data_IF_116865774540
#
_entry.id   IF_116865774540
#
_cell.length_a   1.000
_cell.length_b   1.000
_cell.length_c   1.000
_cell.angle_alpha   90.00
_cell.angle_beta   90.00
_cell.angle_gamma   90.00
#
_symmetry.space_group_name_H-M   'P 1'
#
loop_
_entity.id
_entity.type
_entity.pdbx_description
1 polymer ?
#
# COMPACT_ATOMS: atom_id res chain seq x y z
N UNK A 1 2.36 -36.95 91.80
CA UNK A 1 1.76 -36.62 93.18
C UNK A 1 2.45 -36.04 93.67
N UNK A 2 1.39 -34.94 94.02
CA UNK A 2 1.57 -34.07 95.41
C UNK A 2 1.42 -32.21 94.51
N UNK A 3 0.61 -31.67 94.83
CA UNK A 3 -0.09 -30.90 95.45
C UNK A 3 0.76 -29.89 95.51
N UNK A 4 0.33 -28.08 95.45
CA UNK A 4 -1.39 -27.30 96.10
C UNK A 4 -1.08 -26.02 95.37
N UNK A 5 -2.13 -25.32 95.32
CA UNK A 5 -3.09 -24.80 95.50
C UNK A 5 -2.63 -23.38 96.43
N UNK A 6 -2.81 -22.01 95.55
CA UNK A 6 -3.49 -21.13 96.13
C UNK A 6 -2.02 -20.01 97.02
N UNK A 7 -2.36 -18.63 96.42
CA UNK A 7 -2.97 -17.55 95.62
C UNK A 7 -2.59 -15.91 96.38
N UNK A 8 -2.99 -15.23 95.50
CA UNK A 8 -2.92 -13.83 95.87
C UNK A 8 -2.77 -12.76 95.52
N UNK A 9 -3.92 -11.69 94.86
CA UNK A 9 -3.90 -10.24 94.84
C UNK A 9 -2.87 -9.87 94.04
N UNK A 10 -3.34 -9.50 92.77
CA UNK A 10 -2.53 -8.38 91.71
C UNK A 10 -3.13 -6.88 92.06
N UNK A 11 -2.44 -5.99 91.39
CA UNK A 11 -2.36 -4.80 91.29
C UNK A 11 -0.98 -3.96 90.97
N UNK A 12 -0.19 -3.49 90.46
CA UNK A 12 -0.36 -3.14 89.10
C UNK A 12 1.01 -2.49 88.44
N UNK A 13 1.75 -2.92 87.58
CA UNK A 13 2.96 -2.36 87.18
C UNK A 13 2.70 -2.26 85.28
N UNK A 14 2.57 -0.37 85.09
CA UNK A 14 2.68 -0.74 84.03
C UNK A 14 3.51 -0.55 82.82
N UNK A 15 2.91 -1.58 81.64
CA UNK A 15 4.08 -1.67 80.49
C UNK A 15 3.71 -1.36 79.30
N UNK A 16 3.65 -0.37 78.28
CA UNK A 16 3.10 0.13 77.09
C UNK A 16 3.59 -0.80 76.18
N UNK A 17 2.61 -1.49 75.22
CA UNK A 17 2.43 -2.37 74.04
C UNK A 17 2.19 -1.29 73.12
N UNK A 18 3.39 -1.21 72.04
CA UNK A 18 3.27 -0.79 70.72
C UNK A 18 2.15 -1.71 69.84
N UNK A 19 0.89 -1.24 69.34
CA UNK A 19 0.28 -1.76 68.33
C UNK A 19 1.26 -1.54 67.14
N UNK A 20 1.12 -2.12 66.30
CA UNK A 20 1.77 -2.05 64.52
C UNK A 20 0.39 -2.30 64.33
N UNK A 21 0.03 -1.22 63.57
CA UNK A 21 -0.85 -1.32 62.43
C UNK A 21 -0.55 -1.77 61.24
N UNK A 22 -0.80 -3.30 60.58
CA UNK A 22 -0.77 -3.29 59.59
C UNK A 22 -1.48 -3.13 58.22
N UNK A 23 -1.00 -2.01 57.52
CA UNK A 23 -1.69 -1.51 56.38
C UNK A 23 -1.56 -2.04 55.06
N UNK A 24 -2.66 -2.83 54.68
CA UNK A 24 -2.63 -3.63 53.77
C UNK A 24 -3.30 -2.27 52.89
N UNK A 25 -1.94 -1.88 52.04
CA UNK A 25 -2.36 -1.25 51.13
C UNK A 25 -2.46 -1.55 49.82
N UNK A 26 -3.31 -1.45 49.59
CA UNK A 26 -4.09 -2.04 47.79
C UNK A 26 -3.21 -0.99 46.87
N UNK A 27 -2.14 -1.98 45.98
CA UNK A 27 -1.57 -1.38 45.06
C UNK A 27 -2.10 -1.40 43.73
N UNK A 28 -3.14 -0.19 43.78
CA UNK A 28 -4.13 0.57 42.36
C UNK A 28 -2.96 0.43 41.47
N UNK A 29 -2.19 -0.07 41.07
CA UNK A 29 -1.38 0.22 39.92
C UNK A 29 -2.76 0.64 38.66
N UNK A 30 -2.84 2.29 38.46
CA UNK A 30 -3.32 2.62 37.63
C UNK A 30 -2.07 2.74 36.14
N UNK A 31 -2.75 2.24 35.59
CA UNK A 31 -2.45 1.91 34.06
C UNK A 31 -2.43 3.47 33.40
N UNK A 32 -1.04 3.77 33.03
CA UNK A 32 -1.13 5.80 32.72
C UNK A 32 -2.06 5.31 31.60
N UNK A 33 -3.29 5.69 31.57
CA UNK A 33 -4.01 5.73 30.15
C UNK A 33 -3.44 6.86 29.23
N UNK A 34 -2.36 6.59 28.14
CA UNK A 34 -1.80 7.87 27.18
C UNK A 34 -3.04 8.74 27.09
N UNK A 35 -2.73 9.93 27.16
CA UNK A 35 -3.58 11.03 27.25
C UNK A 35 -3.72 11.02 26.00
N UNK A 36 -4.95 10.96 25.17
CA UNK A 36 -5.93 10.74 23.94
C UNK A 36 -5.26 11.92 23.28
N UNK A 37 -4.61 12.33 21.89
CA UNK A 37 -4.38 13.02 21.21
C UNK A 37 -5.72 13.53 21.05
N UNK A 38 -6.05 15.23 20.79
CA UNK A 38 -7.01 15.85 20.69
C UNK A 38 -7.23 15.52 19.51
N UNK A 39 -8.74 15.99 18.92
CA UNK A 39 -8.85 15.87 17.55
C UNK A 39 -7.78 17.39 17.07
N UNK A 40 -7.71 17.64 15.70
CA UNK A 40 -7.23 18.92 15.01
C UNK A 40 -8.50 19.32 14.31
N UNK A 41 -8.49 20.63 13.76
CA UNK A 41 -9.38 21.48 13.11
C UNK A 41 -9.56 21.44 12.07
N UNK A 42 -9.84 20.77 10.36
CA UNK A 42 -9.57 21.19 9.44
C UNK A 42 -10.44 20.78 8.64
N UNK A 43 -10.81 20.78 7.04
CA UNK A 43 -11.97 20.90 6.29
C UNK A 43 -12.50 19.46 5.39
N UNK A 44 -11.88 18.65 6.50
CA UNK A 44 -12.78 17.11 6.51
C UNK A 44 -12.89 17.30 7.78
N UNK A 45 -13.85 15.51 8.19
CA UNK A 45 -13.84 15.00 9.27
C UNK A 45 -13.03 13.66 9.19
N UNK A 46 -12.40 13.16 10.22
CA UNK A 46 -11.93 11.99 10.24
C UNK A 46 -11.68 11.50 11.45
N UNK A 47 -12.78 10.14 12.03
CA UNK A 47 -12.52 9.39 13.20
C UNK A 47 -11.53 8.70 13.29
N UNK A 48 -10.64 8.61 14.67
CA UNK A 48 -9.12 8.89 15.00
C UNK A 48 -9.49 7.11 14.79
N UNK A 49 -8.84 6.06 14.29
CA UNK A 49 -8.32 5.17 13.86
C UNK A 49 -8.27 4.25 15.73
N UNK A 50 -8.99 3.66 16.25
CA UNK A 50 -8.26 2.93 17.26
C UNK A 50 -7.17 2.61 17.41
N UNK A 51 -6.13 2.54 18.06
CA UNK A 51 -5.49 1.36 17.95
C UNK A 51 -4.02 1.12 17.32
N UNK A 52 -4.18 2.36 16.75
CA UNK A 52 -3.56 2.36 15.24
C UNK A 52 -1.97 1.70 15.75
N UNK A 53 -0.92 0.94 15.13
CA UNK A 53 0.33 1.37 15.64
C UNK A 53 0.82 2.49 15.12
N UNK A 54 1.81 3.25 15.71
CA UNK A 54 2.89 4.11 15.48
C UNK A 54 3.32 4.27 14.05
N UNK A 55 3.59 3.18 14.15
CA UNK A 55 4.86 2.64 12.93
C UNK A 55 3.65 2.01 11.98
N UNK A 56 2.82 1.97 11.58
CA UNK A 56 1.63 1.71 10.48
C UNK A 56 2.08 2.07 8.87
N UNK A 57 2.70 1.55 8.16
CA UNK A 57 2.59 1.81 6.93
C UNK A 57 1.58 3.03 6.37
N UNK A 58 1.71 4.17 5.90
CA UNK A 58 0.87 5.14 5.14
C UNK A 58 1.52 5.18 3.50
N UNK A 59 0.88 4.47 2.95
CA UNK A 59 1.47 4.41 1.67
C UNK A 59 0.94 5.35 0.47
N UNK A 60 1.61 5.76 -0.56
CA UNK A 60 1.19 6.13 -1.51
C UNK A 60 1.91 5.55 -3.12
N UNK A 61 1.20 4.85 -3.94
CA UNK A 61 1.86 4.42 -4.91
C UNK A 61 1.60 5.71 -5.96
N UNK A 62 2.76 6.32 -6.59
CA UNK A 62 2.54 7.46 -7.66
C UNK A 62 3.76 7.03 -9.09
N UNK A 63 3.47 5.94 -9.10
CA UNK A 63 4.52 5.37 -10.23
C UNK A 63 4.38 6.30 -11.44
N UNK A 64 3.06 6.79 -12.10
CA UNK A 64 3.00 8.23 -13.04
C UNK A 64 3.53 9.19 -13.41
N UNK A 65 4.11 9.62 -11.70
CA UNK A 65 4.44 11.22 -11.83
C UNK A 65 5.71 11.38 -12.62
N UNK A 66 6.45 10.41 -13.03
CA UNK A 66 7.82 11.39 -13.72
C UNK A 66 7.18 11.46 -15.21
N UNK A 67 6.13 10.86 -15.76
CA UNK A 67 5.46 10.55 -17.04
C UNK A 67 4.52 12.07 -17.31
N UNK A 68 3.76 12.26 -16.09
CA UNK A 68 2.96 13.60 -16.20
C UNK A 68 3.91 14.76 -16.02
N UNK A 69 4.70 14.90 -15.47
CA UNK A 69 6.12 16.27 -15.32
C UNK A 69 6.70 16.29 -16.33
N UNK A 70 7.35 14.83 -16.98
CA UNK A 70 7.36 15.40 -18.45
C UNK A 70 6.39 15.99 -19.50
N UNK A 71 5.32 15.73 -18.69
CA UNK A 71 3.81 15.97 -19.93
C UNK A 71 3.82 17.77 -19.65
N UNK A 72 4.50 18.06 -18.69
CA UNK A 72 4.62 19.47 -18.18
C UNK A 72 3.12 19.60 -16.62
N UNK A 73 2.56 18.49 -16.36
CA UNK A 73 1.77 18.50 -14.93
C UNK A 73 2.95 19.60 -13.94
N UNK A 74 2.17 19.96 -13.44
CA UNK A 74 2.61 20.55 -12.04
C UNK A 74 1.79 20.77 -10.66
N UNK A 75 2.48 20.16 -9.59
CA UNK A 75 1.88 19.76 -8.26
C UNK A 75 1.94 21.22 -7.17
N UNK A 76 1.10 21.62 -6.29
CA UNK A 76 1.10 22.53 -5.14
C UNK A 76 1.05 22.41 -4.34
N UNK A 77 1.52 23.22 -3.28
CA UNK A 77 1.20 23.14 -1.25
C UNK A 77 -0.45 23.20 -1.44
N UNK A 78 -0.61 23.19 0.12
CA UNK A 78 -2.01 24.20 0.41
C UNK A 78 -2.00 25.24 0.38
N UNK A 79 -1.14 26.27 -0.01
CA UNK A 79 -0.78 27.97 0.01
C UNK A 79 -0.62 27.75 -1.51
N UNK A 80 -1.00 26.60 -2.31
CA UNK A 80 -0.82 26.69 -3.86
C UNK A 80 0.21 27.48 -4.26
N UNK A 81 1.69 27.05 -3.88
CA UNK A 81 2.59 27.38 -4.55
C UNK A 81 3.37 26.47 -4.97
N UNK A 82 3.87 26.14 -5.98
CA UNK A 82 4.48 24.92 -6.84
C UNK A 82 5.74 24.14 -5.89
N UNK A 83 5.06 23.02 -5.56
CA UNK A 83 6.15 22.15 -4.05
C UNK A 83 6.09 20.46 -5.33
N UNK A 84 7.31 20.10 -5.11
CA UNK A 84 7.95 18.69 -5.29
C UNK A 84 6.69 17.85 -4.29
N UNK A 85 5.49 16.88 -5.07
CA UNK A 85 4.27 16.39 -5.03
C UNK A 85 5.35 15.11 -3.38
N UNK A 86 6.96 14.65 -3.58
CA UNK A 86 7.13 13.93 -2.42
C UNK A 86 7.15 14.91 -1.28
N UNK A 87 6.96 16.06 -1.62
CA UNK A 87 7.10 16.83 -0.08
C UNK A 87 5.87 17.35 0.10
N UNK A 88 5.04 17.36 -0.20
CA UNK A 88 3.60 17.50 -0.21
C UNK A 88 2.86 16.27 0.81
N UNK A 89 3.42 15.33 -0.02
CA UNK A 89 2.88 13.47 0.33
C UNK A 89 3.79 13.58 1.81
N UNK A 90 4.91 14.19 2.49
CA UNK A 90 5.27 13.90 3.46
C UNK A 90 4.84 14.71 4.49
N UNK A 91 4.75 15.98 4.29
CA UNK A 91 3.76 16.86 5.05
C UNK A 91 2.30 16.14 5.33
N UNK A 92 1.57 15.79 4.40
CA UNK A 92 0.34 14.72 4.25
C UNK A 92 0.69 13.48 5.21
N UNK A 93 1.55 13.33 5.91
CA UNK A 93 1.83 11.95 6.99
C UNK A 93 2.16 10.25 6.47
N UNK A 94 2.38 10.94 4.78
CA UNK A 94 3.15 9.69 4.03
C UNK A 94 4.65 9.72 4.48
N UNK A 95 4.62 8.05 4.63
CA UNK A 95 6.29 7.38 5.00
C UNK A 95 6.13 6.30 4.20
N UNK A 96 5.56 6.05 3.43
CA UNK A 96 6.05 4.60 2.06
C UNK A 96 5.69 5.46 1.29
N UNK A 97 6.72 5.16 -0.53
CA UNK A 97 6.06 4.93 -1.80
C UNK A 97 6.16 3.48 -2.53
N UNK A 98 5.33 3.51 -2.53
CA UNK A 98 5.35 2.27 -4.23
C UNK A 98 5.46 2.73 -5.38
N UNK A 99 6.19 1.93 -5.87
CA UNK A 99 6.43 1.87 -7.56
C UNK A 99 6.80 0.80 -8.03
N UNK A 100 5.62 0.72 -9.54
CA UNK A 100 5.61 -0.35 -10.21
C UNK A 100 6.71 -0.72 -10.98
N UNK A 101 6.77 -1.15 -11.50
CA UNK A 101 8.65 -1.62 -12.30
C UNK A 101 8.29 -2.50 -13.45
N UNK A 102 8.24 -2.28 -14.74
CA UNK A 102 8.25 -3.28 -15.79
C UNK A 102 9.33 -3.46 -16.30
N UNK A 103 9.30 -4.70 -17.33
CA UNK A 103 11.40 -4.94 -17.37
C UNK A 103 11.58 -4.28 -18.76
N UNK A 104 10.52 -4.01 -19.39
CA UNK A 104 10.84 -3.06 -20.85
C UNK A 104 10.03 -2.64 -21.37
N UNK A 105 8.61 -1.50 -20.97
CA UNK A 105 8.10 -1.15 -21.12
C UNK A 105 8.20 0.04 -22.87
N UNK A 106 8.75 -0.92 -23.82
CA UNK A 106 8.73 -0.03 -24.65
C UNK A 106 8.71 -0.76 -25.92
N UNK A 107 8.16 -0.67 -27.36
CA UNK A 107 8.18 -0.85 -28.57
C UNK A 107 9.91 -1.55 -28.92
N UNK A 108 10.30 -2.07 -30.10
CA UNK A 108 11.02 -2.02 -30.73
C UNK A 108 12.22 -1.01 -31.28
N UNK A 109 11.76 0.45 -31.25
CA UNK A 109 11.66 1.72 -32.03
C UNK A 109 11.91 2.67 -30.83
N UNK A 110 11.86 2.19 -29.69
CA UNK A 110 11.45 2.91 -28.25
C UNK A 110 10.59 3.50 -27.67
N UNK A 111 9.48 3.68 -28.76
CA UNK A 111 8.47 3.99 -28.12
C UNK A 111 7.73 3.55 -27.17
N UNK A 112 7.08 4.25 -25.96
CA UNK A 112 6.79 3.88 -24.60
C UNK A 112 5.43 3.24 -24.66
N UNK A 113 5.11 1.94 -24.21
CA UNK A 113 3.84 1.35 -24.06
C UNK A 113 2.68 2.08 -23.13
N UNK A 114 3.23 3.14 -22.16
CA UNK A 114 2.11 4.33 -21.64
C UNK A 114 2.41 3.78 -19.94
N UNK A 115 1.42 3.83 -19.37
CA UNK A 115 1.17 3.88 -17.73
C UNK A 115 2.06 4.40 -17.45
N UNK A 116 2.75 5.49 -17.42
CA UNK A 116 4.10 6.13 -16.59
C UNK A 116 4.84 6.14 -17.24
N UNK A 117 5.01 4.44 -18.01
CA UNK A 117 6.62 4.03 -18.94
C UNK A 117 7.68 3.71 -18.02
N UNK A 118 7.03 2.82 -16.87
CA UNK A 118 7.84 2.82 -15.44
C UNK A 118 9.17 1.48 -15.40
N UNK A 119 9.72 1.97 -15.92
CA UNK A 119 11.13 1.00 -16.47
C UNK A 119 11.83 1.17 -14.78
N UNK A 120 13.22 0.50 -14.85
CA UNK A 120 14.08 0.88 -13.11
C UNK A 120 14.61 2.23 -13.75
N UNK A 121 14.86 2.58 -14.12
CA UNK A 121 15.56 4.25 -14.30
C UNK A 121 14.22 5.36 -13.85
N UNK A 122 12.90 4.77 -13.78
CA UNK A 122 11.91 5.67 -13.35
C UNK A 122 12.21 5.19 -11.83
N UNK A 123 11.87 4.24 -11.61
CA UNK A 123 11.74 3.56 -10.14
C UNK A 123 13.03 4.31 -9.62
N UNK A 124 14.55 4.23 -9.53
CA UNK A 124 15.33 4.83 -9.31
C UNK A 124 15.28 6.62 -8.83
N UNK A 125 14.61 7.45 -10.12
CA UNK A 125 14.10 8.65 -9.73
C UNK A 125 13.35 8.99 -8.59
N UNK A 126 12.09 8.10 -8.83
CA UNK A 126 11.24 8.38 -7.80
C UNK A 126 11.93 7.63 -6.32
N UNK A 127 12.34 6.76 -6.36
CA UNK A 127 13.66 6.10 -5.44
C UNK A 127 14.01 6.90 -4.16
N UNK A 128 15.15 7.93 -5.18
CA UNK A 128 15.94 8.78 -5.04
C UNK A 128 14.70 10.20 -3.80
N UNK A 129 14.08 10.39 -4.68
CA UNK A 129 12.62 11.95 -3.96
C UNK A 129 11.81 11.12 -2.80
N UNK A 130 11.79 9.97 -3.05
CA UNK A 130 11.32 9.28 -1.64
C UNK A 130 12.01 9.44 -0.23
N UNK A 131 13.13 8.79 -0.46
CA UNK A 131 14.68 9.20 0.27
C UNK A 131 14.93 10.34 0.86
N UNK A 132 14.97 11.37 0.16
CA UNK A 132 15.43 12.75 0.01
C UNK A 132 14.46 13.08 0.94
N UNK A 133 12.93 12.50 1.21
CA UNK A 133 11.69 13.52 1.56
C UNK A 133 11.71 12.41 2.95
N UNK A 134 12.46 11.19 3.20
CA UNK A 134 12.32 10.64 4.61
C UNK A 134 11.22 9.84 4.41
N UNK A 135 10.84 9.07 3.16
CA UNK A 135 9.88 8.19 3.04
C UNK A 135 10.52 6.50 2.60
N UNK A 136 10.25 5.21 3.20
CA UNK A 136 10.89 4.00 2.13
C UNK A 136 10.17 3.51 0.73
N UNK A 137 11.12 3.38 -0.02
CA UNK A 137 10.40 2.64 -0.94
C UNK A 137 9.67 1.02 -0.19
N UNK A 138 8.92 0.84 -1.60
CA UNK A 138 7.92 -0.52 -2.03
C UNK A 138 8.81 -0.50 -3.26
N UNK A 139 9.35 -1.32 -3.78
CA UNK A 139 9.53 -1.47 -4.94
C UNK A 139 8.71 -2.94 -5.82
N UNK A 140 7.53 -2.75 -6.58
CA UNK A 140 6.78 -3.70 -7.13
C UNK A 140 7.15 -4.11 -8.40
N UNK A 141 8.28 -4.89 -8.47
CA UNK A 141 8.28 -5.99 -10.00
C UNK A 141 6.98 -6.61 -10.37
N UNK A 142 6.63 -5.96 -11.73
CA UNK A 142 5.18 -7.03 -12.00
C UNK A 142 5.85 -8.26 -12.61
N UNK A 143 7.11 -8.48 -13.28
CA UNK A 143 7.61 -8.82 -13.83
C UNK A 143 6.94 -9.07 -15.54
N UNK A 144 6.31 -8.47 -15.69
CA UNK A 144 6.25 -8.40 -17.09
C UNK A 144 6.61 -7.21 -18.02
N UNK A 145 6.40 -6.69 -18.98
CA UNK A 145 6.65 -5.54 -19.88
C UNK A 145 5.62 -4.28 -19.89
N UNK A 146 4.06 -4.85 -19.19
CA UNK A 146 3.09 -3.88 -18.91
C UNK A 146 2.68 -4.11 -18.06
N UNK A 147 1.16 -3.51 -17.40
CA UNK A 147 0.56 -4.04 -16.60
C UNK A 147 0.11 -5.70 -16.46
N UNK A 148 0.27 -5.87 -15.19
CA UNK A 148 0.17 -7.06 -14.89
C UNK A 148 -0.88 -7.06 -13.42
N UNK A 149 -1.94 -7.81 -13.78
CA UNK A 149 -2.99 -8.41 -13.14
C UNK A 149 -3.83 -9.90 -12.93
N UNK A 150 -5.18 -9.68 -12.97
CA UNK A 150 -5.50 -11.25 -12.25
C UNK A 150 -5.59 -12.13 -14.35
N UNK A 151 -5.68 -10.91 -15.24
CA UNK A 151 -6.26 -11.61 -16.33
C UNK A 151 -4.66 -11.11 -16.99
N UNK A 152 -3.56 -10.73 -16.91
CA UNK A 152 -2.68 -10.17 -17.76
C UNK A 152 -1.50 -10.58 -16.71
N UNK A 153 -0.75 -11.11 -16.75
CA UNK A 153 0.45 -11.89 -16.51
C UNK A 153 1.91 -12.44 -17.56
N UNK A 154 1.50 -11.91 -18.37
CA UNK A 154 2.90 -12.08 -19.75
C UNK A 154 4.04 -11.94 -18.88
N UNK A 155 4.83 -12.42 -19.75
CA UNK A 155 6.72 -12.88 -19.59
C UNK A 155 6.61 -11.68 -20.67
N UNK A 156 8.21 -10.88 -19.76
CA UNK A 156 8.73 -10.02 -20.47
C UNK A 156 9.38 -10.15 -21.78
N UNK A 157 9.70 -9.81 -22.78
CA UNK A 157 9.35 -9.75 -24.41
C UNK A 157 11.07 -10.66 -24.46
N UNK A 158 11.59 -10.56 -23.48
CA UNK A 158 13.41 -10.81 -23.40
C UNK A 158 13.20 -12.42 -22.57
N UNK A 159 12.19 -12.80 -22.07
CA UNK A 159 11.62 -13.96 -21.20
C UNK A 159 10.74 -14.98 -22.17
N UNK A 160 10.13 -14.63 -23.56
CA UNK A 160 9.16 -15.33 -24.15
C UNK A 160 9.58 -16.99 -24.39
N UNK A 161 11.17 -16.81 -25.16
CA UNK A 161 11.06 -18.04 -25.44
C UNK A 161 12.30 -18.92 -24.43
N UNK A 162 12.26 -18.21 -23.48
CA UNK A 162 12.96 -18.91 -22.47
C UNK A 162 12.45 -20.38 -22.05
N UNK A 163 13.31 -21.43 -21.39
CA UNK A 163 12.61 -22.46 -20.50
C UNK A 163 12.27 -22.29 -19.32
N UNK A 164 11.68 -22.77 -18.33
CA UNK A 164 11.40 -22.79 -17.12
C UNK A 164 12.28 -21.98 -16.23
N UNK A 165 13.63 -22.59 -16.14
CA UNK A 165 14.67 -22.58 -15.68
C UNK A 165 15.70 -21.63 -15.87
N UNK A 166 15.56 -21.16 -17.22
CA UNK A 166 16.20 -19.77 -17.61
C UNK A 166 15.54 -19.22 -17.21
N UNK A 167 14.13 -18.85 -17.39
CA UNK A 167 13.09 -17.75 -16.79
C UNK A 167 13.28 -17.85 -15.53
N UNK A 168 13.14 -18.30 -14.49
CA UNK A 168 13.69 -18.20 -13.31
C UNK A 168 15.05 -18.02 -12.83
N UNK A 169 15.99 -18.16 -13.67
CA UNK A 169 17.09 -17.47 -13.62
C UNK A 169 17.45 -16.33 -13.76
N UNK A 170 16.55 -15.60 -15.00
CA UNK A 170 16.29 -14.44 -15.25
C UNK A 170 16.19 -13.49 -14.32
N UNK A 171 14.73 -13.74 -14.04
CA UNK A 171 14.03 -13.48 -12.99
C UNK A 171 14.61 -13.21 -11.36
N UNK A 172 15.29 -14.03 -11.19
CA UNK A 172 16.61 -13.99 -9.66
C UNK A 172 17.45 -12.58 -10.20
N UNK A 173 17.97 -12.75 -11.36
CA UNK A 173 18.77 -11.98 -11.78
C UNK A 173 18.24 -10.41 -11.94
N UNK A 174 17.65 -10.45 -12.93
CA UNK A 174 16.70 -9.00 -12.79
C UNK A 174 16.42 -8.10 -11.59
N UNK A 175 16.24 -8.90 -10.49
CA UNK A 175 15.41 -8.58 -9.25
C UNK A 175 16.85 -8.27 -8.46
N UNK A 176 18.04 -9.14 -8.51
CA UNK A 176 19.11 -8.59 -7.87
C UNK A 176 20.10 -7.42 -8.36
N UNK A 177 20.02 -7.70 -9.46
CA UNK A 177 20.64 -5.92 -10.43
C UNK A 177 19.59 -5.14 -10.05
N UNK A 178 18.52 -5.08 -10.41
CA UNK A 178 17.81 -4.14 -10.06
C UNK A 178 17.88 -3.44 -8.64
N UNK A 179 17.82 -4.34 -7.34
CA UNK A 179 17.91 -3.61 -6.01
C UNK A 179 19.46 -3.47 -6.02
N UNK A 180 20.19 -3.80 -6.68
CA UNK A 180 21.44 -3.60 -6.31
C UNK A 180 22.04 -1.65 -6.97
N UNK A 181 21.30 -1.56 -8.40
CA UNK A 181 21.08 -0.70 -9.02
C UNK A 181 20.72 0.67 -7.79
N UNK A 182 19.32 0.16 -7.16
CA UNK A 182 18.53 1.11 -6.30
C UNK A 182 19.54 1.52 -4.74
N UNK A 183 20.41 -0.16 -4.19
CA UNK A 183 20.99 0.49 -2.90
C UNK A 183 21.97 1.45 -3.76
N UNK A 184 22.70 1.47 -4.53
CA UNK A 184 23.57 2.06 -5.36
C UNK A 184 23.31 3.44 -5.63
N UNK A 185 22.67 3.58 -5.84
CA UNK A 185 21.40 4.67 -5.44
C UNK A 185 21.07 5.44 -4.39
N UNK A 186 21.31 5.17 -3.42
CA UNK A 186 20.97 5.43 -2.03
C UNK A 186 19.65 5.47 -1.64
N UNK A 187 19.19 4.59 -2.07
CA UNK A 187 17.40 4.64 -2.11
C UNK A 187 17.08 3.81 -0.93
N UNK A 188 16.30 4.09 0.28
CA UNK A 188 16.03 3.52 1.61
C UNK A 188 14.36 2.43 0.87
N UNK A 189 14.90 1.19 0.61
CA UNK A 189 13.88 0.23 0.35
C UNK A 189 13.85 -0.72 1.40
N UNK A 190 12.34 -0.73 2.02
CA UNK A 190 12.28 -0.99 3.29
C UNK A 190 11.00 -2.51 2.46
N UNK A 191 10.76 -2.64 1.33
CA UNK A 191 10.15 -3.62 1.00
C UNK A 191 9.92 -4.10 -0.66
N UNK A 192 9.99 -4.75 -1.04
CA UNK A 192 9.65 -5.29 -2.72
C UNK A 192 8.44 -6.46 -2.01
N UNK A 193 8.09 -6.08 -3.68
CA UNK A 193 6.57 -6.92 -3.75
C UNK A 193 7.31 -8.06 -5.29
N UNK A 194 7.13 -9.22 -5.08
CA UNK A 194 7.79 -9.89 -5.74
C UNK A 194 6.31 -10.41 -6.94
N UNK A 195 6.08 -9.92 -7.86
CA UNK A 195 4.56 -10.06 -8.58
C UNK A 195 3.67 -8.97 -8.37
N UNK A 196 2.73 -8.68 -9.15
CA UNK A 196 1.49 -7.52 -8.42
C UNK A 196 -0.04 -8.75 -9.25
N UNK A 197 -0.59 -8.94 -8.02
CA UNK A 197 -1.98 -9.65 -8.32
C UNK A 197 -1.96 -10.70 -8.64
N UNK A 198 -0.97 -11.53 -8.81
CA UNK A 198 -0.36 -13.25 -9.32
C UNK A 198 -1.44 -13.99 -8.86
N UNK A 199 -3.10 -13.99 -9.09
CA UNK A 199 -4.14 -14.76 -8.68
C UNK A 199 -3.78 -15.98 -9.44
N UNK A 200 -3.42 -15.83 -10.89
CA UNK A 200 -3.57 -16.84 -12.09
C UNK A 200 -2.37 -17.22 -12.68
N UNK A 201 -0.98 -16.31 -12.38
CA UNK A 201 0.09 -16.38 -12.58
C UNK A 201 0.76 -14.99 -12.54
N UNK A 202 2.48 -15.37 -12.97
CA UNK A 202 3.67 -14.61 -13.38
C UNK A 202 4.18 -14.80 -14.38
N UNK A 203 4.84 -13.63 -14.64
CA UNK A 203 5.95 -14.09 -15.91
C UNK A 203 5.42 -14.85 -16.92
N UNK A 204 4.76 -14.92 -17.45
CA UNK A 204 3.45 -16.15 -18.15
C UNK A 204 3.24 -17.40 -17.81
N UNK A 205 3.49 -17.57 -16.33
CA UNK A 205 3.74 -18.82 -15.98
C UNK A 205 2.24 -18.49 -15.34
N UNK A 206 1.54 -20.27 -15.39
CA UNK A 206 -0.07 -20.18 -14.11
C UNK A 206 -0.10 -21.29 -13.25
N UNK A 207 1.23 -21.91 -13.36
CA UNK A 207 1.33 -23.80 -12.88
C UNK A 207 1.53 -22.89 -11.28
N UNK A 208 0.68 -23.18 -10.34
CA UNK A 208 1.44 -23.09 -9.08
C UNK A 208 2.69 -23.27 -8.51
N UNK A 209 3.23 -24.31 -9.24
CA UNK A 209 4.30 -25.15 -7.79
C UNK A 209 5.74 -23.98 -8.90
N UNK A 210 5.54 -23.88 -10.38
CA UNK A 210 6.54 -22.95 -11.05
C UNK A 210 6.21 -21.86 -10.45
N UNK A 211 5.40 -21.02 -9.83
CA UNK A 211 4.79 -19.87 -10.08
C UNK A 211 5.81 -19.72 -8.73
N UNK A 212 5.27 -20.86 -7.52
CA UNK A 212 5.75 -20.39 -6.15
C UNK A 212 7.73 -20.47 -6.00
N UNK A 213 8.27 -21.23 -7.44
CA UNK A 213 9.71 -21.19 -7.82
C UNK A 213 10.10 -19.92 -7.68
N UNK A 214 9.35 -19.50 -9.07
CA UNK A 214 9.48 -17.66 -9.50
C UNK A 214 9.65 -16.86 -7.95
N UNK A 215 8.54 -17.25 -7.67
CA UNK A 215 8.11 -16.65 -6.16
C UNK A 215 9.68 -16.37 -5.32
N UNK A 216 10.13 -17.36 -5.25
CA UNK A 216 10.89 -17.85 -4.19
C UNK A 216 12.23 -17.58 -5.29
N UNK A 217 12.53 -17.24 -6.26
CA UNK A 217 13.55 -16.47 -6.94
C UNK A 217 13.94 -15.63 -6.81
N UNK A 218 12.04 -14.67 -6.99
CA UNK A 218 12.53 -13.15 -6.55
C UNK A 218 13.06 -13.05 -4.69
N UNK A 219 12.41 -13.91 -4.50
CA UNK A 219 12.64 -13.37 -2.84
C UNK A 219 13.77 -14.03 -1.96
N UNK A 220 14.92 -14.72 -2.75
CA UNK A 220 16.12 -14.64 -3.02
C UNK A 220 16.76 -13.70 -3.16
N UNK A 221 16.48 -13.26 -4.12
CA UNK A 221 17.81 -11.91 -4.52
C UNK A 221 17.50 -10.69 -3.69
N UNK A 222 16.18 -10.45 -3.36
CA UNK A 222 15.52 -10.33 -1.81
C UNK A 222 16.78 -9.59 -0.98
N UNK A 223 16.67 -11.48 -0.09
CA UNK A 223 17.16 -11.63 0.75
C UNK A 223 18.68 -11.44 0.76
N UNK A 224 19.73 -11.67 -0.35
CA UNK A 224 20.55 -11.57 -0.45
C UNK A 224 21.01 -10.34 -0.85
N UNK A 225 20.17 -9.23 -0.75
CA UNK A 225 20.65 -7.95 -0.98
C UNK A 225 20.48 -7.33 0.07
N UNK A 226 19.11 -7.42 1.04
CA UNK A 226 19.48 -6.61 2.64
C UNK A 226 18.06 -7.88 3.31
N UNK A 227 18.51 -8.77 4.42
CA UNK A 227 17.89 -9.46 5.26
C UNK A 227 16.95 -8.70 5.94
N UNK A 228 16.62 -6.68 5.69
CA UNK A 228 15.70 -5.92 6.17
C UNK A 228 15.06 -5.59 5.52
N UNK A 229 14.90 -5.68 4.50
CA UNK A 229 13.79 -5.72 3.28
C UNK A 229 12.68 -6.42 3.56
N UNK A 230 11.35 -6.52 3.60
CA UNK A 230 10.30 -7.26 3.55
C UNK A 230 9.98 -7.63 2.40
N UNK A 231 9.75 -9.18 2.29
CA UNK A 231 9.60 -9.71 1.04
C UNK A 231 7.88 -10.06 0.77
N UNK A 232 7.09 -8.98 -0.16
CA UNK A 232 5.29 -9.15 0.00
C UNK A 232 5.39 -9.92 -1.48
N UNK A 233 3.64 -10.63 -1.62
CA UNK A 233 3.14 -11.38 -2.40
C UNK A 233 1.79 -10.66 -2.29
N UNK A 234 1.53 -10.03 -3.77
CA UNK A 234 0.67 -9.55 -3.80
C UNK A 234 -0.69 -10.17 -4.55
N UNK A 235 -1.87 -10.28 -4.08
CA UNK A 235 -3.02 -10.83 -4.55
C UNK A 235 -4.12 -9.90 -4.79
N UNK A 236 -5.37 -10.30 -5.38
CA UNK A 236 -6.52 -9.25 -5.42
C UNK A 236 -7.82 -10.26 -4.69
N UNK A 237 -9.11 -9.69 -5.13
CA UNK A 237 -10.32 -9.98 -5.01
C UNK A 237 -10.35 -10.98 -3.71
N UNK A 238 -10.37 -10.29 -2.53
CA UNK A 238 -10.83 -10.63 -1.31
C UNK A 238 -12.30 -11.29 -0.84
N UNK A 239 -12.84 -10.91 -1.75
CA UNK A 239 -14.61 -11.20 -1.73
C UNK A 239 -14.99 -12.65 -2.21
N UNK A 240 -13.93 -13.65 -3.16
CA UNK A 240 -13.58 -14.94 -3.50
C UNK A 240 -13.72 -15.48 -2.52
N UNK A 241 -15.01 -16.45 -1.56
CA UNK A 241 -14.69 -17.27 -0.79
C UNK A 241 -13.70 -18.45 -1.13
N UNK A 242 -12.90 -18.64 0.14
CA UNK A 242 -11.64 -19.71 0.43
C UNK A 242 -10.42 -18.81 -0.73
N UNK A 243 -10.28 -17.75 -0.81
CA UNK A 243 -9.61 -17.56 -2.39
C UNK A 243 -8.52 -17.23 -1.42
N UNK A 244 -8.22 -16.70 -0.95
CA UNK A 244 -6.85 -16.54 0.04
C UNK A 244 -6.37 -17.71 0.82
N UNK A 245 -7.14 -17.88 1.24
CA UNK A 245 -6.70 -19.49 2.41
C UNK A 245 -5.99 -20.71 1.41
N UNK A 246 -6.94 -20.56 -0.07
CA UNK A 246 -6.34 -21.63 -1.03
C UNK A 246 -4.83 -21.06 -1.37
N UNK A 247 -5.04 -20.25 -1.59
CA UNK A 247 -3.56 -19.10 -2.06
C UNK A 247 -2.16 -19.39 -1.19
N UNK A 248 -2.47 -19.12 0.19
CA UNK A 248 -2.11 -18.67 1.33
C UNK A 248 -1.26 -20.47 2.04
N UNK A 249 -2.25 -21.27 1.71
CA UNK A 249 -1.92 -23.06 1.94
C UNK A 249 -0.96 -23.25 0.83
N UNK A 250 -1.47 -22.74 -0.57
CA UNK A 250 -0.41 -23.50 -1.69
C UNK A 250 1.01 -22.36 -1.28
N UNK A 251 1.10 -21.41 -0.99
CA UNK A 251 2.76 -20.87 -1.07
C UNK A 251 3.38 -21.62 0.31
N UNK A 252 2.15 -22.01 1.30
CA UNK A 252 2.88 -22.82 2.47
C UNK A 252 3.57 -24.24 2.23
N UNK A 253 2.98 -24.79 1.51
CA UNK A 253 3.36 -25.88 1.20
C UNK A 253 4.12 -26.31 0.35
N UNK A 254 4.60 -25.71 -0.57
CA UNK A 254 5.34 -25.06 -1.70
C UNK A 254 7.03 -24.72 -1.04
N UNK A 255 6.63 -23.97 0.23
CA UNK A 255 7.56 -23.66 1.09
C UNK A 255 7.92 -22.16 0.46
N UNK A 256 7.44 -20.96 0.16
CA UNK A 256 7.36 -19.93 -0.22
C UNK A 256 7.89 -19.22 0.41
N UNK A 257 9.55 -18.44 0.41
CA UNK A 257 9.61 -17.79 1.50
C UNK A 257 9.36 -16.43 1.10
N UNK A 258 8.45 -15.53 2.40
CA UNK A 258 8.07 -14.21 2.34
C UNK A 258 7.22 -13.23 3.62
N UNK A 259 7.18 -12.86 3.47
CA UNK A 259 7.29 -12.17 4.89
C UNK A 259 5.34 -11.34 4.79
N UNK A 260 5.31 -10.91 4.12
CA UNK A 260 3.68 -10.04 3.56
C UNK A 260 2.92 -10.49 2.69
N UNK A 261 1.82 -11.25 3.17
CA UNK A 261 0.60 -11.33 1.81
C UNK A 261 -0.15 -10.02 1.99
N UNK A 262 0.11 -9.31 0.71
CA UNK A 262 -0.40 -7.95 0.20
C UNK A 262 -1.71 -8.77 -0.62
N UNK A 263 -3.06 -7.58 -0.25
CA UNK A 263 -4.26 -7.28 -0.68
C UNK A 263 -4.53 -6.41 -1.59
N UNK A 264 -5.33 -6.56 -2.80
CA UNK A 264 -5.79 -5.45 -3.09
C UNK A 264 -7.69 -5.02 -2.79
N UNK A 265 -7.03 -3.77 -2.31
CA UNK A 265 -8.87 -3.72 -1.94
C UNK A 265 -9.11 -2.03 -2.94
N UNK A 266 -10.07 -2.44 -3.79
CA UNK A 266 -11.14 -1.42 -4.33
C UNK A 266 -12.80 -1.39 -3.71
N UNK A 267 -12.99 -0.57 -3.00
CA UNK A 267 -14.64 -1.20 -2.50
C UNK A 267 -15.80 -0.81 -3.72
N UNK A 268 -15.66 -0.48 -5.23
CA UNK A 268 -16.20 -0.68 -5.75
C UNK A 268 -16.30 -2.46 -5.85
N UNK A 269 -15.69 -3.26 -5.91
CA UNK A 269 -16.20 -4.73 -6.73
C UNK A 269 -15.34 -5.64 -5.24
N UNK A 270 -14.33 -5.14 -4.48
CA UNK A 270 -14.02 -6.34 -3.28
C UNK A 270 -14.33 -6.74 -2.13
N UNK A 271 -16.33 -6.00 -1.84
CA UNK A 271 -16.62 -6.77 -0.84
C UNK A 271 -16.86 -6.04 0.30
N UNK A 272 -16.48 -6.65 1.43
CA UNK A 272 -17.03 -5.84 2.49
C UNK A 272 -15.52 -5.72 3.55
N UNK A 273 -14.97 -4.55 3.97
CA UNK A 273 -13.96 -4.19 5.06
C UNK A 273 -14.04 -5.44 5.80
N UNK A 274 -15.84 -5.75 6.21
CA UNK A 274 -15.29 -7.07 7.48
C UNK A 274 -14.60 -8.25 6.43
N UNK A 275 -14.87 -8.31 5.54
CA UNK A 275 -14.55 -9.19 5.11
C UNK A 275 -12.84 -9.83 5.04
N UNK A 276 -12.07 -8.43 4.37
CA UNK A 276 -11.33 -7.90 4.30
C UNK A 276 -10.20 -7.94 5.90
N UNK A 277 -10.76 -7.52 6.75
CA UNK A 277 -10.10 -7.86 7.72
C UNK A 277 -10.14 -9.43 8.35
N UNK A 278 -11.45 -9.80 8.07
CA UNK A 278 -11.38 -11.99 8.34
C UNK A 278 -10.12 -12.36 7.45
N UNK A 279 -10.25 -12.37 6.65
CA UNK A 279 -9.45 -12.75 5.37
C UNK A 279 -7.98 -12.77 5.74
N UNK A 280 -7.66 -11.24 5.96
CA UNK A 280 -6.39 -10.99 6.13
C UNK A 280 -6.21 -11.82 8.18
N UNK A 281 -6.98 -11.18 8.86
CA UNK A 281 -6.75 -12.45 9.77
C UNK A 281 -6.24 -13.71 9.57
N UNK A 282 -6.73 -14.55 8.83
CA UNK A 282 -7.25 -15.99 8.78
C UNK A 282 -5.26 -16.20 8.17
N UNK A 283 -5.49 -15.55 7.16
CA UNK A 283 -3.80 -15.76 6.23
C UNK A 283 -2.52 -15.27 7.77
N UNK A 284 -2.63 -13.89 8.41
CA UNK A 284 -1.74 -14.02 9.40
C UNK A 284 -1.95 -14.75 10.79
N UNK A 285 -2.87 -15.45 11.44
CA UNK A 285 -3.29 -16.24 12.17
C UNK A 285 -2.92 -17.75 11.72
N UNK A 286 -2.74 -18.12 10.95
CA UNK A 286 -3.04 -19.52 10.53
C UNK A 286 -1.44 -19.69 9.79
N UNK A 287 -0.34 -18.96 9.20
CA UNK A 287 0.50 -19.01 8.44
C UNK A 287 1.91 -17.66 8.97
N UNK A 288 1.42 -16.78 9.84
CA UNK A 288 2.38 -16.42 11.10
C UNK A 288 2.95 -15.03 10.12
N UNK A 289 2.48 -14.70 9.32
CA UNK A 289 2.39 -13.56 7.63
C UNK A 289 2.09 -12.19 8.29
N UNK A 290 2.78 -11.01 7.90
CA UNK A 290 2.52 -9.86 8.06
C UNK A 290 1.47 -9.51 6.46
N UNK A 291 0.36 -8.75 7.15
CA UNK A 291 -1.01 -8.76 5.61
C UNK A 291 -0.96 -7.27 6.04
N UNK A 292 -1.02 -6.43 4.56
CA UNK A 292 -1.30 -4.81 4.04
C UNK A 292 -2.51 -4.98 2.90
N UNK A 293 -2.52 -3.45 2.75
CA UNK A 293 -3.47 -3.53 1.58
C UNK A 293 -2.31 -2.61 0.57
N UNK A 294 -1.89 -3.53 -0.51
CA UNK A 294 -0.94 -2.94 -1.63
C UNK A 294 -1.87 -1.61 -2.08
N UNK A 295 -3.21 -1.82 -2.40
CA UNK A 295 -3.59 -1.18 -3.16
C UNK A 295 -5.17 -0.63 -2.55
N UNK A 296 -5.39 0.34 -2.95
CA UNK A 296 -6.47 0.91 -2.31
C UNK A 296 -6.78 2.76 -3.25
N UNK A 297 -8.26 2.99 -3.41
CA UNK A 297 -8.44 4.34 -3.80
C UNK A 297 -9.77 4.35 -3.52
N UNK A 298 -10.44 5.68 -3.90
CA UNK A 298 -11.75 5.93 -4.02
C UNK A 298 -11.80 7.21 -4.41
N UNK A 299 -13.15 7.09 -5.21
CA UNK A 299 -13.79 8.71 -6.00
C UNK A 299 -13.80 10.18 -4.92
N UNK A 300 -13.55 10.70 -5.47
CA UNK A 300 -13.88 12.02 -4.86
C UNK A 300 -14.51 13.22 -5.46
N UNK A 301 -14.80 12.64 -7.10
CA UNK A 301 -15.55 13.34 -8.04
C UNK A 301 -16.33 12.52 -8.93
N UNK A 302 -17.23 12.50 -9.29
CA UNK A 302 -17.76 11.92 -11.12
C UNK A 302 -17.21 12.24 -12.25
N UNK A 303 -17.00 13.32 -12.25
CA UNK A 303 -16.48 13.94 -12.92
C UNK A 303 -14.73 13.53 -13.64
N UNK A 304 -15.22 13.38 -15.23
CA UNK A 304 -13.65 13.04 -16.13
C UNK A 304 -13.25 14.39 -16.12
N UNK A 305 -11.84 14.23 -15.63
CA UNK A 305 -10.68 15.51 -15.98
C UNK A 305 -10.05 15.53 -16.95
N UNK A 306 -10.45 14.50 -17.81
CA UNK A 306 -9.12 14.30 -19.31
C UNK A 306 -9.68 14.56 -20.61
N UNK A 307 -10.58 13.53 -20.73
CA UNK A 307 -11.56 13.49 -21.31
C UNK A 307 -11.40 11.87 -21.92
N UNK A 308 -10.56 11.13 -21.19
CA UNK A 308 -10.50 9.63 -21.25
C UNK A 308 -11.61 9.27 -19.89
N UNK A 309 -12.26 7.88 -20.16
CA UNK A 309 -13.70 7.46 -19.44
C UNK A 309 -12.97 7.22 -18.55
N UNK A 310 -12.81 7.56 -16.99
CA UNK A 310 -12.51 6.62 -15.54
C UNK A 310 -12.89 5.65 -15.40
N UNK A 311 -12.32 4.75 -14.40
CA UNK A 311 -13.11 3.64 -14.03
C UNK A 311 -14.27 3.23 -13.14
N UNK A 312 -14.02 4.59 -12.27
CA UNK A 312 -15.49 4.38 -11.21
C UNK A 312 -15.26 6.17 -11.11
N UNK A 313 -16.66 6.59 -10.76
CA UNK A 313 -17.97 5.76 -10.07
C UNK A 313 -18.40 5.42 -11.37
N UNK A 314 -19.45 3.96 -11.55
CA UNK A 314 -20.05 3.26 -12.54
C UNK A 314 -21.37 2.63 -12.18
N UNK A 315 -22.20 2.28 -13.17
CA UNK A 315 -23.31 1.67 -12.38
C UNK A 315 -22.99 0.24 -12.39
N UNK A 316 -24.01 -0.54 -11.14
CA UNK A 316 -23.42 -1.83 -10.65
C UNK A 316 -22.38 -1.87 -10.22
N UNK A 317 -21.36 -0.59 -9.87
CA UNK A 317 -20.01 -0.99 -8.66
C UNK A 317 -21.23 -0.23 -7.45
N UNK A 318 -20.46 -1.21 -6.22
CA UNK A 318 -20.60 -0.84 -4.76
C UNK A 318 -20.12 0.97 -4.53
N UNK A 319 -20.98 1.46 -3.91
CA UNK A 319 -20.55 3.00 -3.85
C UNK A 319 -20.92 3.29 -2.01
N UNK A 320 -20.39 2.82 -1.26
CA UNK A 320 -20.47 2.66 0.07
C UNK A 320 -20.75 4.43 0.74
N UNK A 321 -19.59 5.37 0.38
CA UNK A 321 -19.44 6.24 0.40
C UNK A 321 -19.72 7.27 -0.65
N UNK A 322 -20.39 8.35 -0.35
CA UNK A 322 -20.90 9.77 -1.08
C UNK A 322 -19.60 9.78 -1.86
N UNK A 323 -19.86 9.83 -3.65
CA UNK A 323 -18.88 10.30 -4.71
C UNK A 323 -18.25 12.11 -4.21
N UNK A 324 -17.30 12.39 -2.83
CA UNK A 324 -16.97 13.41 -2.50
C UNK A 324 -15.60 13.68 -2.08
N UNK A 325 -14.73 14.42 -1.34
CA UNK A 325 -13.47 14.82 -0.88
C UNK A 325 -13.99 13.66 0.20
N UNK A 326 -15.00 14.30 1.14
CA UNK A 326 -15.41 13.56 2.53
C UNK A 326 -15.60 11.84 2.20
N UNK A 327 -16.14 11.68 1.40
CA UNK A 327 -16.60 10.27 1.18
C UNK A 327 -14.91 9.55 1.28
N UNK A 328 -14.10 10.60 -0.20
CA UNK A 328 -12.91 9.73 -0.78
C UNK A 328 -11.84 9.44 1.02
N UNK A 329 -12.01 10.72 1.83
CA UNK A 329 -11.42 9.67 2.88
C UNK A 329 -11.74 9.27 4.00
N UNK A 330 -13.26 8.82 4.27
CA UNK A 330 -13.91 7.64 4.94
C UNK A 330 -13.61 6.56 4.19
N UNK A 331 -13.50 6.77 3.32
CA UNK A 331 -13.05 4.99 2.29
C UNK A 331 -11.88 5.06 2.73
N UNK A 332 -10.86 5.76 2.38
CA UNK A 332 -9.50 5.50 3.02
C UNK A 332 -9.34 5.01 4.94
N UNK A 333 -9.77 6.02 5.31
CA UNK A 333 -10.00 6.11 6.42
C UNK A 333 -10.24 4.44 7.05
N UNK A 334 -11.93 3.73 6.57
CA UNK A 334 -11.95 2.45 6.98
C UNK A 334 -10.93 1.53 6.47
N UNK A 335 -10.30 1.38 5.23
CA UNK A 335 -9.80 0.49 4.94
C UNK A 335 -8.30 0.31 6.04
N UNK A 336 -7.35 1.42 6.27
CA UNK A 336 -6.80 1.60 7.32
C UNK A 336 -6.99 0.83 8.49
N UNK A 337 -8.68 0.93 8.95
CA UNK A 337 -8.83 0.74 10.18
C UNK A 337 -9.41 -0.77 9.53
N UNK A 338 -9.83 -1.29 8.93
CA UNK A 338 -9.67 -2.35 8.55
C UNK A 338 -8.42 -3.66 8.74
N UNK A 339 -7.06 -3.21 8.18
CA UNK A 339 -6.09 -3.51 8.35
C UNK A 339 -5.54 -3.50 9.35
N UNK A 340 -5.75 -2.33 10.09
CA UNK A 340 -5.28 -2.13 11.53
C UNK A 340 -6.31 -3.32 12.34
N UNK A 341 -7.26 -3.71 12.41
CA UNK A 341 -8.33 -4.46 13.21
C UNK A 341 -7.26 -6.13 12.71
N UNK A 342 -7.27 -6.50 12.13
CA UNK A 342 -6.34 -7.71 11.46
C UNK A 342 -4.82 -7.49 12.45
N UNK A 343 -4.82 -6.97 13.92
CA UNK A 343 -3.60 -7.10 14.82
C UNK A 343 -2.29 -6.28 14.28
N UNK A 344 -1.40 -7.17 15.47
CA UNK A 344 0.01 -6.44 15.10
C UNK A 344 0.58 -7.00 13.83
N UNK A 345 -0.45 -8.22 13.33
CA UNK A 345 0.09 -8.45 11.44
C UNK A 345 -0.42 -7.47 10.67
N UNK A 346 -1.42 -6.96 11.26
CA UNK A 346 -1.38 -6.02 9.69
C UNK A 346 -0.78 -4.21 9.47
N UNK A 347 0.23 -4.36 9.10
CA UNK A 347 1.28 -3.39 8.66
C UNK A 347 1.32 -2.26 8.14
N UNK A 348 0.19 -2.19 7.18
CA UNK A 348 -0.37 -0.88 6.42
C UNK A 348 -1.49 -0.94 5.22
N UNK A 349 -1.44 0.15 4.62
CA UNK A 349 -2.20 0.46 3.73
C UNK A 349 -1.56 1.52 2.38
N UNK A 350 -1.56 0.96 1.18
CA UNK A 350 -0.62 1.66 0.41
C UNK A 350 -2.14 2.55 -0.84
N UNK A 351 -2.25 3.83 -0.96
CA UNK A 351 -3.31 4.81 -1.98
C UNK A 351 -2.82 4.47 -3.23
N UNK A 352 -4.02 3.60 -3.95
CA UNK A 352 -2.71 3.51 -5.49
C UNK A 352 -3.15 4.75 -6.52
N UNK A 353 -2.40 5.10 -7.38
CA UNK A 353 -2.30 6.31 -8.22
C UNK A 353 -2.45 7.52 -7.28
N UNK A 354 -2.25 7.99 -6.22
CA UNK A 354 -2.75 9.11 -5.82
C UNK A 354 -2.86 10.68 -6.33
N UNK A 355 -2.03 11.17 -7.35
CA UNK A 355 -1.84 12.25 -8.10
C UNK A 355 -2.20 11.98 -9.70
N UNK A 356 -2.97 11.02 -10.58
CA UNK A 356 -2.34 10.99 -11.59
C UNK A 356 -4.18 11.17 -12.51
N UNK A 357 -3.53 13.05 -12.37
CA UNK A 357 -4.38 13.68 -12.84
C UNK A 357 -4.08 13.97 -13.96
N UNK A 358 -5.17 15.23 -14.43
CA UNK A 358 -5.22 14.88 -16.61
C UNK A 358 -4.15 16.26 -16.68
N UNK A 359 -3.18 15.57 -18.02
CA UNK A 359 -2.68 16.54 -18.59
C UNK A 359 -2.62 17.75 -19.23
N UNK A 360 -4.27 18.32 -19.32
CA UNK A 360 -5.15 19.07 -20.07
C UNK A 360 -6.64 18.86 -19.69
N UNK A 361 -7.44 19.82 -19.56
CA UNK A 361 -8.84 19.45 -19.49
C UNK A 361 -9.60 18.71 -20.59
N UNK A 362 -10.60 17.79 -20.23
CA UNK A 362 -11.20 17.11 -21.35
C UNK A 362 -11.72 17.40 -22.24
N UNK A 363 -12.29 18.92 -22.55
CA UNK A 363 -12.00 19.63 -23.59
C UNK A 363 -11.42 19.37 -24.47
N UNK A 364 -10.20 19.39 -24.38
CA UNK A 364 -9.15 19.25 -25.11
C UNK A 364 -8.29 18.32 -25.63
N UNK A 365 -9.23 16.96 -25.50
CA UNK A 365 -9.34 15.45 -26.07
C UNK A 365 -7.80 15.04 -26.83
N UNK A 366 -8.03 15.80 -27.82
CA UNK A 366 -7.22 15.40 -28.81
C UNK A 366 -6.22 16.06 -28.85
N UNK A 367 -5.56 17.34 -28.06
CA UNK A 367 -4.17 17.91 -27.26
C UNK A 367 -4.00 16.80 -26.05
N UNK A 368 -4.54 16.39 -25.19
CA UNK A 368 -4.29 15.30 -24.87
C UNK A 368 -3.90 13.92 -25.38
N UNK A 369 -4.65 13.54 -26.24
CA UNK A 369 -4.17 12.32 -26.87
C UNK A 369 -2.74 12.42 -27.47
N UNK A 370 -1.74 13.35 -27.66
CA UNK A 370 -0.57 13.82 -28.42
C UNK A 370 0.45 13.91 -27.46
N UNK A 371 -0.04 14.05 -25.66
CA UNK A 371 0.83 14.28 -24.80
C UNK A 371 0.63 12.88 -24.47
N UNK A 372 -0.58 11.73 -24.23
CA UNK A 372 -0.74 10.70 -24.22
C UNK A 372 0.57 9.55 -24.79
N UNK A 373 0.49 10.17 -26.11
CA UNK A 373 1.48 9.31 -26.64
C UNK A 373 2.81 9.57 -26.87
N UNK A 374 3.04 10.86 -26.69
CA UNK A 374 4.64 10.96 -26.44
C UNK A 374 5.26 10.32 -25.46
N UNK A 375 4.53 11.26 -24.16
CA UNK A 375 5.02 10.85 -22.81
C UNK A 375 4.59 9.72 -22.13
N UNK A 376 3.88 9.01 -22.45
CA UNK A 376 3.02 7.66 -21.80
C UNK A 376 2.67 8.43 -20.64
N UNK A 377 1.82 9.47 -20.20
CA UNK A 377 1.41 9.86 -19.51
C UNK A 377 -0.32 9.90 -19.04
N UNK A 378 -0.82 8.75 -20.12
CA UNK A 378 -1.77 8.06 -19.93
C UNK A 378 -1.50 6.66 -19.17
N UNK A 379 -2.94 5.69 -19.18
CA UNK A 379 -2.78 4.39 -18.70
C UNK A 379 -2.24 3.76 -19.88
N UNK A 380 -2.10 3.76 -20.89
CA UNK A 380 -1.73 3.28 -21.82
C UNK A 380 -1.51 4.13 -23.23
N UNK A 381 0.06 3.38 -24.49
CA UNK A 381 -0.32 4.30 -25.22
C UNK A 381 -0.76 3.25 -26.44
N UNK A 382 -1.22 3.68 -27.76
CA UNK A 382 -1.20 2.70 -29.15
C UNK A 382 0.44 1.96 -29.14
N UNK A 383 1.53 2.41 -29.00
CA UNK A 383 2.47 1.15 -29.24
C UNK A 383 2.52 -0.12 -27.68
N UNK A 384 1.99 0.10 -27.21
CA UNK A 384 1.37 -0.85 -26.63
C UNK A 384 0.59 -2.32 -26.51
N UNK A 385 -0.03 -1.92 -28.37
CA UNK A 385 -0.58 -2.85 -28.86
C UNK A 385 0.18 -4.51 -29.47
N UNK A 386 1.72 -4.05 -29.72
CA UNK A 386 2.29 -5.44 -29.54
C UNK A 386 2.48 -6.39 -28.76
N UNK A 387 1.86 -5.56 -27.45
CA UNK A 387 2.49 -6.58 -26.30
C UNK A 387 0.77 -7.01 -25.65
N UNK A 388 0.21 -6.08 -25.69
CA UNK A 388 -1.23 -6.48 -25.31
C UNK A 388 -2.83 -5.70 -26.27
N UNK A 389 -2.61 -6.30 -27.39
CA UNK A 389 -3.32 -6.33 -28.33
C UNK A 389 -4.68 -6.27 -28.13
N UNK A 390 -5.43 -6.70 -26.79
CA UNK A 390 -6.76 -7.39 -26.76
C UNK A 390 -7.19 -6.26 -25.47
N UNK A 391 -6.41 -5.39 -25.03
CA UNK A 391 -7.13 -4.63 -24.03
C UNK A 391 -6.45 -3.29 -24.15
N UNK A 392 -5.27 -2.90 -24.46
CA UNK A 392 -4.58 -1.61 -24.38
C UNK A 392 -4.36 -1.36 -26.54
N UNK A 393 -4.31 -2.21 -26.83
CA UNK A 393 -4.14 -2.18 -28.02
C UNK A 393 -5.68 -1.54 -28.75
N UNK A 394 -6.88 -1.18 -27.80
CA UNK A 394 -8.21 -0.86 -28.35
C UNK A 394 -8.67 0.19 -27.52
N UNK A 395 -8.32 0.08 -26.38
CA UNK A 395 -8.62 1.21 -25.64
C UNK A 395 -7.79 2.60 -24.55
N UNK A 396 -6.47 2.23 -25.64
CA UNK A 396 -5.19 3.14 -25.19
C UNK A 396 -6.05 4.69 -24.84
N UNK A 397 -5.26 5.68 -23.92
CA UNK A 397 -5.83 6.66 -23.39
C UNK A 397 -5.23 7.43 -22.38
N UNK A 398 -5.74 8.32 -22.07
CA UNK A 398 -5.34 9.11 -20.97
C UNK A 398 -5.46 8.60 -19.31
N UNK A 399 -5.24 9.19 -18.60
CA UNK A 399 -5.74 8.68 -17.04
C UNK A 399 -7.40 8.04 -16.54
N UNK A 400 -7.33 6.79 -15.92
CA UNK A 400 -8.71 6.27 -15.52
C UNK A 400 -9.12 6.55 -14.44
N UNK A 401 -8.18 6.87 -13.84
CA UNK A 401 -8.24 7.67 -12.06
C UNK A 401 -8.46 8.90 -12.19
N UNK A 402 -7.68 9.75 -12.81
CA UNK A 402 -7.89 11.43 -12.29
C UNK A 402 -8.84 11.73 -11.17
N UNK A 403 -10.63 11.06 -11.32
CA UNK A 403 -10.93 11.14 -10.19
C UNK A 403 -11.02 10.48 -9.20
N UNK A 404 -10.30 10.02 -8.60
CA UNK A 404 -9.40 9.62 -7.73
C UNK A 404 -8.43 9.46 -7.23
N UNK A 405 -8.07 10.47 -7.68
CA UNK A 405 -6.68 11.22 -6.75
C UNK A 405 -6.83 12.35 -5.72
N UNK A 406 -5.91 12.49 -4.82
CA UNK A 406 -5.83 12.93 -3.80
C UNK A 406 -5.37 14.80 -4.08
N UNK A 407 -5.34 14.67 -4.85
CA UNK A 407 -5.33 16.00 -5.81
C UNK A 407 -6.33 16.35 -6.57
N UNK A 408 -6.63 17.99 -6.92
CA UNK A 408 -7.58 18.07 -7.97
C UNK A 408 -6.83 17.80 -9.49
N UNK A 409 -7.97 18.54 -9.96
CA UNK A 409 -7.72 18.09 -11.78
C UNK A 409 -6.24 19.36 -11.71
N UNK A 410 -5.54 20.11 -11.41
CA UNK A 410 -5.10 20.91 -11.40
C UNK A 410 -3.49 20.94 -10.72
N UNK A 411 -3.55 19.80 -9.37
CA UNK A 411 -2.56 19.45 -8.98
C UNK A 411 -2.81 20.19 -7.57
N UNK A 412 -3.53 20.62 -7.21
CA UNK A 412 -3.83 21.47 -5.58
C UNK A 412 -4.20 20.49 -4.84
N UNK A 413 -3.68 20.20 -3.81
CA UNK A 413 -3.99 18.77 -2.59
C UNK A 413 -5.39 18.56 -2.28
N UNK A 414 -6.14 17.85 -2.45
CA UNK A 414 -7.38 17.77 -1.74
C UNK A 414 -7.13 17.45 -0.18
N UNK A 415 -8.34 18.45 0.56
CA UNK A 415 -8.32 17.89 2.05
C UNK A 415 -8.03 16.62 2.24
N UNK A 416 -8.52 15.70 1.69
CA UNK A 416 -8.80 14.19 1.66
C UNK A 416 -6.93 13.42 2.21
N UNK A 417 -6.27 14.28 1.41
CA UNK A 417 -4.65 13.86 1.38
C UNK A 417 -4.31 13.63 2.50
N UNK A 418 -4.80 14.43 3.38
CA UNK A 418 -4.82 14.31 5.20
C UNK A 418 -5.04 13.73 6.14
N UNK A 419 -5.96 12.69 5.33
CA UNK A 419 -6.59 11.56 6.06
C UNK A 419 -5.38 10.75 6.64
N UNK A 420 -4.04 10.23 5.64
CA UNK A 420 -2.82 9.72 6.40
C UNK A 420 -2.39 9.96 7.47
N UNK A 421 -2.62 11.31 7.75
CA UNK A 421 -2.27 11.99 8.85
C UNK A 421 -3.23 11.90 10.01
N UNK A 422 -4.61 12.53 10.05
CA UNK A 422 -5.63 12.56 10.53
C UNK A 422 -6.15 11.26 11.24
N UNK A 423 -6.26 9.53 10.58
CA UNK A 423 -6.06 8.44 11.33
C UNK A 423 -5.28 8.59 12.93
N UNK A 424 -4.38 9.11 13.10
CA UNK A 424 -3.21 9.06 14.18
C UNK A 424 -4.52 9.93 15.51
N UNK A 425 -5.39 10.93 15.28
CA UNK A 425 -5.88 12.23 16.16
C UNK A 425 -6.91 11.94 16.47
N UNK A 426 -7.70 11.99 15.02
CA UNK A 426 -8.92 12.18 14.65
C UNK A 426 -8.82 13.77 14.02
N UNK A 427 -9.60 14.22 13.06
CA UNK A 427 -9.93 15.58 13.01
C UNK A 427 -11.69 15.89 12.73
N UNK A 428 -11.98 17.16 13.26
CA UNK A 428 -13.31 17.51 13.24
C UNK A 428 -13.41 19.20 12.49
N UNK A 429 -14.16 19.40 11.94
CA UNK A 429 -14.66 20.09 10.80
C UNK A 429 -14.44 21.96 11.31
N UNK A 430 -13.96 22.18 11.17
CA UNK A 430 -13.78 24.03 11.00
C UNK A 430 -14.90 24.58 11.24
#
# INVERSE_FOLDING_TARGET
MRRVIMGGKGVKTLFAVFFTLIMIIGSFQGSARAAAQKPVKADIFVEKVPGLNKDFIKGVDVSSIIALEESGVAFYDEAGKKQDIFKTLKQAGVNYVRVRIWHNPYDAKGNGYGGGNNDLKKAIAIGKRATENGMKLLADFHYSDFWADPAKQKAPKAWTNMNFENKKAALYNYTKESLQAMKTAGINIGMVQVGNETNGGVAGENDWSKMCELFNAGSTAVRETDSNILVALHFTNPERTGGYASIARTLNNNRVDYDVFASSYYPFWHGTLQNLTSVLKHVAGTYGKKVMVAETSYTYTAEDGDGHANTAPKDGQTLRYPITVQGQANAVRDVIKAVADAGDAGIGVFYWEAAWIPVGPARNLEKNKRIWETYGSGWATSYAAEYDPEDAGKWYGGSAVDSQALFDFTGRPLPSINVLKYVDTGAIVR
#
